data_IF_144860787878
#
_entry.id   IF_144860787878
#
_cell.length_a   1.000
_cell.length_b   1.000
_cell.length_c   1.000
_cell.angle_alpha   90.00
_cell.angle_beta   90.00
_cell.angle_gamma   90.00
#
_symmetry.space_group_name_H-M   'P 1'
#
loop_
_entity.id
_entity.type
_entity.pdbx_description
1 polymer ?
#
# COMPACT_ATOMS: atom_id res chain seq x y z
N UNK A 1 9.03 -17.70 -1.50
CA UNK A 1 7.25 -17.81 -1.03
C UNK A 1 7.42 -16.42 -0.72
N UNK A 2 6.73 -15.26 -1.49
CA UNK A 2 6.23 -13.50 -1.30
C UNK A 2 5.27 -13.56 -0.31
N UNK A 3 5.40 -12.93 0.84
CA UNK A 3 4.48 -12.31 1.73
C UNK A 3 3.23 -11.85 1.30
N UNK A 4 2.22 -12.59 1.55
CA UNK A 4 0.53 -11.75 1.06
C UNK A 4 0.45 -11.25 1.76
N UNK A 5 -0.42 -9.71 2.18
CA UNK A 5 -0.69 -9.04 2.51
C UNK A 5 -1.81 -7.99 2.35
N UNK A 6 -2.88 -7.73 3.13
CA UNK A 6 -4.10 -7.60 2.49
C UNK A 6 -3.92 -5.52 3.07
N UNK A 7 -4.80 -4.91 1.86
CA UNK A 7 -4.53 -3.43 2.47
C UNK A 7 -5.20 -3.25 3.96
N UNK A 8 -6.41 -3.85 4.04
CA UNK A 8 -6.46 -3.37 4.85
C UNK A 8 -5.63 -3.93 6.66
N UNK A 9 -4.39 -4.14 6.47
CA UNK A 9 -3.52 -4.74 7.25
C UNK A 9 -2.21 -4.44 6.94
N UNK A 10 -1.80 -3.43 5.80
CA UNK A 10 -0.66 -2.93 5.01
C UNK A 10 0.26 -1.93 5.79
N UNK A 11 -0.87 -1.36 7.03
CA UNK A 11 -0.33 -0.16 7.99
C UNK A 11 1.05 -1.22 9.04
N UNK A 12 0.58 -2.20 9.52
CA UNK A 12 1.84 -3.04 10.01
C UNK A 12 3.20 -3.40 9.21
N UNK A 13 2.82 -3.41 8.03
CA UNK A 13 4.05 -3.51 7.21
C UNK A 13 4.51 -2.07 7.12
N UNK A 14 3.63 -1.66 6.85
CA UNK A 14 5.26 -0.08 7.01
C UNK A 14 5.38 0.37 8.07
N UNK A 15 4.67 0.57 9.28
CA UNK A 15 5.05 0.44 10.65
C UNK A 15 6.18 -0.13 10.64
N UNK A 16 6.87 -1.16 10.14
CA UNK A 16 8.15 -2.06 10.26
C UNK A 16 9.03 -1.59 9.72
N UNK A 17 9.16 -0.49 8.78
CA UNK A 17 10.18 0.14 7.99
C UNK A 17 11.05 1.47 9.10
N UNK A 18 12.04 1.27 8.58
CA UNK A 18 12.61 2.65 9.32
C UNK A 18 12.63 4.19 8.42
N UNK A 19 12.42 5.02 9.18
CA UNK A 19 11.68 6.22 8.67
C UNK A 19 12.23 7.43 8.97
N UNK A 20 13.41 8.27 8.56
CA UNK A 20 12.54 8.66 6.93
C UNK A 20 13.25 7.76 6.07
N UNK A 21 12.66 6.92 4.97
CA UNK A 21 12.45 6.19 3.68
C UNK A 21 12.36 6.41 2.64
N UNK A 22 13.30 6.28 1.38
CA UNK A 22 13.45 7.04 0.03
C UNK A 22 12.66 5.99 -0.68
N UNK A 23 11.76 6.34 -1.67
CA UNK A 23 10.96 5.68 -2.14
C UNK A 23 11.79 3.94 -3.04
N UNK A 24 13.09 4.62 -3.41
CA UNK A 24 13.74 3.11 -4.17
C UNK A 24 14.30 2.00 -2.87
N UNK A 25 14.14 2.79 -1.81
CA UNK A 25 14.61 1.80 -0.51
C UNK A 25 13.59 1.00 -0.45
N UNK A 26 12.26 1.51 -0.32
CA UNK A 26 11.10 0.94 0.34
C UNK A 26 10.44 0.20 -0.70
N UNK A 27 10.97 0.87 -2.29
CA UNK A 27 10.08 -0.57 -2.66
C UNK A 27 11.37 -1.77 -3.48
N UNK A 28 12.15 -1.50 -3.34
CA UNK A 28 13.12 -2.88 -2.85
C UNK A 28 13.09 -3.82 -1.71
N UNK A 29 12.65 -3.17 -0.24
CA UNK A 29 12.52 -4.00 0.78
C UNK A 29 10.75 -4.70 0.81
N UNK A 30 9.98 -3.94 -0.70
CA UNK A 30 8.51 -4.68 -0.64
C UNK A 30 8.37 -4.98 -1.73
N UNK A 31 9.40 -5.29 -2.43
CA UNK A 31 9.74 -5.89 -4.02
C UNK A 31 9.11 -7.44 -3.92
N UNK A 32 9.00 -8.02 -2.62
CA UNK A 32 8.97 -9.59 -2.46
C UNK A 32 7.52 -9.98 -1.62
N UNK A 33 6.37 -8.60 -1.50
CA UNK A 33 5.85 -9.09 -1.02
C UNK A 33 4.11 -8.22 -1.98
N UNK A 34 3.61 -8.91 -2.12
CA UNK A 34 2.28 -9.14 -2.82
C UNK A 34 0.84 -8.18 -1.85
N UNK A 35 1.10 -6.97 -2.10
CA UNK A 35 -0.45 -6.26 -2.16
C UNK A 35 -1.92 -7.06 -2.50
N UNK A 36 -2.54 -7.80 -1.59
CA UNK A 36 -3.83 -8.15 -1.79
C UNK A 36 -5.02 -7.04 -2.07
N UNK A 37 -5.64 -7.00 -3.13
CA UNK A 37 -6.44 -6.20 -3.43
C UNK A 37 -8.04 -6.55 -3.71
N UNK A 38 -8.99 -5.72 -4.05
CA UNK A 38 -10.69 -6.61 -4.19
C UNK A 38 -10.77 -6.85 -5.50
N UNK A 39 -9.60 -6.36 -6.80
CA UNK A 39 -9.42 -6.21 -8.13
C UNK A 39 -8.67 -7.80 -8.30
N UNK A 40 -8.05 -7.74 -7.32
CA UNK A 40 -6.91 -8.80 -7.82
C UNK A 40 -5.39 -9.27 -6.99
N UNK A 41 -4.39 -9.25 -7.41
CA UNK A 41 -3.05 -8.97 -6.44
C UNK A 41 -2.01 -8.20 -7.32
N UNK A 42 -0.98 -7.62 -6.56
CA UNK A 42 -0.23 -6.66 -7.47
C UNK A 42 1.33 -6.53 -6.73
N UNK A 43 2.14 -6.00 -7.21
CA UNK A 43 3.35 -5.86 -6.25
C UNK A 43 3.24 -4.72 -5.80
N UNK A 44 3.56 -4.72 -4.49
CA UNK A 44 4.18 -3.26 -3.14
C UNK A 44 4.91 -2.74 -4.03
N UNK A 45 6.26 -3.23 -3.85
CA UNK A 45 7.23 -2.69 -4.59
C UNK A 45 7.17 -1.84 -6.08
N UNK A 46 6.58 -2.12 -7.14
CA UNK A 46 6.31 -1.59 -8.02
C UNK A 46 5.32 -0.50 -8.09
N UNK A 47 3.91 -0.88 -6.95
CA UNK A 47 2.91 0.06 -6.68
C UNK A 47 3.92 1.14 -6.00
N UNK A 48 5.04 1.40 -5.34
CA UNK A 48 6.04 2.59 -4.68
C UNK A 48 6.75 2.74 -5.98
N UNK A 49 6.99 2.47 -6.74
CA UNK A 49 8.01 2.95 -8.06
C UNK A 49 6.78 3.94 -8.94
N UNK A 50 5.42 3.76 -8.74
CA UNK A 50 4.83 4.62 -9.51
C UNK A 50 4.41 5.88 -8.79
N UNK A 51 4.61 6.02 -7.51
CA UNK A 51 4.44 7.03 -6.93
C UNK A 51 5.15 8.52 -7.08
N UNK A 52 4.94 9.48 -7.15
CA UNK A 52 5.16 10.88 -7.72
C UNK A 52 6.34 11.37 -6.46
N UNK A 53 6.46 10.73 -5.25
CA UNK A 53 7.28 11.44 -3.99
C UNK A 53 8.84 10.28 -4.20
N UNK A 54 9.67 11.02 -3.89
CA UNK A 54 11.24 10.44 -3.82
C UNK A 54 11.25 9.84 -2.49
N UNK A 55 10.30 10.57 -1.33
CA UNK A 55 10.66 9.76 0.18
C UNK A 55 9.80 10.18 1.17
N UNK A 56 9.38 9.26 1.88
CA UNK A 56 8.38 8.98 2.85
C UNK A 56 8.67 9.45 4.27
N UNK A 57 8.16 10.81 4.77
CA UNK A 57 8.80 10.27 6.45
C UNK A 57 7.94 9.65 7.24
N UNK A 58 6.83 8.93 6.90
CA UNK A 58 6.08 8.15 7.92
C UNK A 58 5.38 7.39 7.03
N UNK A 59 4.70 5.72 8.14
CA UNK A 59 3.92 4.56 7.26
C UNK A 59 2.84 5.52 7.03
N UNK A 60 2.00 6.58 7.42
CA UNK A 60 1.07 7.20 7.08
C UNK A 60 1.56 7.53 5.80
N UNK A 61 2.32 8.32 4.95
CA UNK A 61 2.64 8.78 4.09
C UNK A 61 2.48 8.03 2.74
N UNK A 62 3.32 6.72 3.41
CA UNK A 62 3.52 5.66 2.24
C UNK A 62 2.00 5.27 1.62
N UNK A 63 1.10 4.87 2.81
CA UNK A 63 -0.35 4.58 2.80
C UNK A 63 -1.21 5.55 2.14
N UNK A 64 -1.19 7.20 2.08
CA UNK A 64 -1.49 8.35 1.50
C UNK A 64 -1.14 7.67 -0.18
N UNK A 65 -0.16 7.61 -0.26
CA UNK A 65 0.36 7.44 -1.84
C UNK A 65 0.16 6.27 -1.92
N UNK A 66 -0.12 5.28 -1.70
CA UNK A 66 -0.42 3.60 -2.61
C UNK A 66 -1.88 4.20 -2.65
N UNK A 67 -2.64 4.67 -1.80
CA UNK A 67 -4.00 5.07 -1.84
C UNK A 67 -4.27 5.91 -3.30
N UNK A 68 -3.25 6.81 -3.61
CA UNK A 68 -3.00 7.79 -4.69
C UNK A 68 -3.30 6.81 -6.02
N UNK A 69 -2.18 5.79 -5.73
CA UNK A 69 -1.35 5.24 -6.93
C UNK A 69 -2.78 4.39 -7.48
N UNK A 70 -3.60 3.69 -6.44
CA UNK A 70 -4.16 2.68 -6.51
C UNK A 70 -5.77 3.23 -7.37
N UNK A 71 -6.21 1.97 -8.32
CA UNK A 71 -7.25 2.78 -8.79
C UNK A 71 -8.36 2.36 -7.91
N UNK A 72 -9.88 3.22 -7.53
CA UNK A 72 -10.37 3.14 -6.82
C UNK A 72 -11.45 1.50 -7.02
N UNK A 73 -11.15 1.18 -8.10
CA UNK A 73 -11.62 0.06 -7.98
C UNK A 73 -11.19 -1.32 -7.20
N UNK A 74 -9.63 -0.85 -7.28
CA UNK A 74 -9.07 -1.79 -6.45
C UNK A 74 -8.62 -1.99 -4.75
N UNK A 75 -9.63 -0.98 -4.35
CA UNK A 75 -9.68 -0.43 -2.68
C UNK A 75 -10.75 -1.31 -2.26
N UNK A 76 -11.55 -1.73 -2.95
CA UNK A 76 -13.23 -2.32 -2.52
C UNK A 76 -13.95 -1.23 -2.46
N UNK A 77 -15.24 -1.00 -2.79
CA UNK A 77 -15.72 -0.38 -2.62
C UNK A 77 -16.42 -0.39 -0.91
N UNK A 78 -16.10 1.23 -1.08
CA UNK A 78 -16.21 1.74 0.63
C UNK A 78 -17.64 0.99 0.90
N UNK A 79 -17.71 0.46 2.01
CA UNK A 79 -19.42 -0.33 2.17
C UNK A 79 -20.20 0.41 2.30
N UNK A 80 -21.09 0.45 1.38
CA UNK A 80 -22.76 1.20 1.37
C UNK A 80 -22.54 1.78 3.33
N UNK A 81 -22.69 3.11 3.73
CA UNK A 81 -23.40 3.57 4.68
C UNK A 81 -24.02 2.67 5.25
N UNK A 82 -24.02 2.52 6.65
CA UNK A 82 -24.65 1.60 7.90
C UNK A 82 -25.70 2.64 7.53
N UNK A 83 -26.98 1.76 6.65
CA UNK A 83 -28.15 2.15 6.46
C UNK A 83 -29.23 1.32 6.45
N UNK A 84 -29.70 0.66 7.77
CA UNK A 84 -30.27 -0.20 8.16
C UNK A 84 -30.78 0.43 9.06
N UNK A 85 -32.29 0.62 9.69
CA UNK A 85 -33.29 0.75 10.78
C UNK A 85 -33.52 2.16 11.34
#
# INVERSE_FOLDING_TARGET
>A
MSPEVKLSRIDATFESLEYPIDTDDAASELDDVTLLLADGERNLGELLERSERDNFESPADLESELHNVLPREAVGEPYQSEGEG
#
